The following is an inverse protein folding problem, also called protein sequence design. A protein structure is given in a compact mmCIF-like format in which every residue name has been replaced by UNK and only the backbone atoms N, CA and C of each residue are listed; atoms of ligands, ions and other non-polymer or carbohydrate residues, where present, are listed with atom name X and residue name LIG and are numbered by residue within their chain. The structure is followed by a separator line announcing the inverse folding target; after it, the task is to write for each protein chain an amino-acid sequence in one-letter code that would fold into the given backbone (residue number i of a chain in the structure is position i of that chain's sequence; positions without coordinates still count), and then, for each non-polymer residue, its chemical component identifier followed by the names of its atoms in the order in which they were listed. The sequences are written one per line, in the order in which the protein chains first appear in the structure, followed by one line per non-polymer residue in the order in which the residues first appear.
data_IF_063688810440
#
_entry.id   IF_063688810440
#
_cell.length_a   1.000
_cell.length_b   1.000
_cell.length_c   1.000
_cell.angle_alpha   90.00
_cell.angle_beta   90.00
_cell.angle_gamma   90.00
#
_symmetry.space_group_name_H-M   'P 1'
#
loop_
_entity.id
_entity.type
_entity.pdbx_description
1 polymer ?
#
# COMPACT_ATOMS: atom_id res chain seq x y z
N UNK A 1 -56.08 38.01 21.35
CA UNK A 1 -55.33 37.19 21.04
C UNK A 1 -54.20 37.85 20.27
N UNK A 2 -52.76 37.88 21.03
CA UNK A 2 -51.57 38.29 20.82
C UNK A 2 -51.40 37.51 19.05
N UNK A 3 -51.08 38.62 18.35
CA UNK A 3 -50.55 38.08 16.79
C UNK A 3 -49.66 37.35 16.65
N UNK A 4 -49.14 36.06 15.68
CA UNK A 4 -47.93 35.33 15.81
C UNK A 4 -47.06 36.33 15.47
N UNK A 5 -46.49 38.02 15.31
CA UNK A 5 -45.40 38.55 14.83
C UNK A 5 -45.28 39.41 16.50
N UNK A 6 -46.18 39.74 16.99
CA UNK A 6 -46.29 40.39 18.43
C UNK A 6 -45.75 39.58 19.73
N UNK A 7 -45.83 37.91 19.21
CA UNK A 7 -45.26 37.35 19.89
C UNK A 7 -43.60 36.96 19.13
N UNK A 8 -43.68 37.10 18.45
CA UNK A 8 -42.06 36.71 17.78
C UNK A 8 -41.64 37.43 18.05
N UNK A 9 -41.55 38.95 18.14
CA UNK A 9 -41.04 40.33 18.97
C UNK A 9 -40.00 40.14 20.07
N UNK A 10 -41.55 39.78 20.90
CA UNK A 10 -40.96 39.74 22.59
C UNK A 10 -40.30 38.23 22.34
N UNK A 11 -40.49 37.29 22.43
CA UNK A 11 -39.54 35.76 21.98
C UNK A 11 -38.47 36.64 21.56
N UNK A 12 -38.12 36.97 20.47
CA UNK A 12 -36.72 37.52 19.95
C UNK A 12 -36.44 38.59 20.97
N UNK A 13 -36.68 39.10 21.36
CA UNK A 13 -35.66 39.86 23.05
C UNK A 13 -35.37 39.01 23.89
N UNK A 14 -36.27 38.31 24.28
CA UNK A 14 -35.93 37.27 25.24
C UNK A 14 -34.60 36.48 25.25
N UNK A 15 -34.87 35.73 23.68
CA UNK A 15 -33.88 34.60 23.29
C UNK A 15 -32.66 35.85 22.87
N UNK A 16 -32.65 36.88 22.55
CA UNK A 16 -31.20 37.71 22.20
C UNK A 16 -30.39 38.12 23.75
N UNK A 17 -31.13 38.05 24.63
CA UNK A 17 -30.74 38.18 26.04
C UNK A 17 -30.03 36.82 26.43
N UNK A 18 -30.30 35.69 26.04
CA UNK A 18 -29.77 33.97 26.48
C UNK A 18 -28.84 33.78 25.38
N UNK A 19 -28.77 34.12 23.69
CA UNK A 19 -28.05 33.90 23.14
C UNK A 19 -27.80 34.94 22.14
N UNK A 20 -26.96 35.93 22.32
CA UNK A 20 -26.91 37.40 21.38
C UNK A 20 -26.30 36.86 20.25
N UNK A 21 -25.30 36.02 19.88
CA UNK A 21 -25.17 35.49 18.47
C UNK A 21 -26.18 34.74 17.35
N UNK A 22 -26.92 33.82 17.83
CA UNK A 22 -27.75 33.50 16.69
C UNK A 22 -29.22 33.36 17.31
N UNK A 23 -29.62 34.60 18.57
CA UNK A 23 -30.96 34.81 17.90
C UNK A 23 -31.67 34.93 17.36
N UNK A 24 -31.62 35.43 16.24
CA UNK A 24 -32.57 35.73 14.94
C UNK A 24 -32.70 34.29 14.55
N UNK A 25 -31.49 33.15 14.48
CA UNK A 25 -31.82 32.05 13.98
C UNK A 25 -32.74 31.35 15.12
N UNK A 26 -32.29 31.01 16.09
CA UNK A 26 -33.28 30.33 16.97
C UNK A 26 -34.63 30.66 17.16
N UNK A 27 -34.94 32.19 16.98
CA UNK A 27 -36.11 32.69 17.26
C UNK A 27 -36.86 32.29 16.06
N UNK A 28 -36.27 32.18 14.82
CA UNK A 28 -37.04 31.35 13.71
C UNK A 28 -37.18 29.89 13.96
N UNK A 29 -36.79 29.25 14.35
CA UNK A 29 -37.15 27.67 14.90
C UNK A 29 -37.85 27.84 15.45
N UNK A 30 -38.06 28.59 16.62
CA UNK A 30 -38.97 28.90 18.39
C UNK A 30 -40.51 28.85 17.14
N UNK A 31 -40.73 30.33 16.39
CA UNK A 31 -41.57 30.58 15.72
C UNK A 31 -42.31 29.33 14.86
N UNK A 32 -42.10 28.48 14.28
CA UNK A 32 -42.39 27.28 13.92
C UNK A 32 -43.40 26.30 14.40
N UNK A 33 -42.94 26.66 15.85
CA UNK A 33 -44.24 25.80 17.07
C UNK A 33 -45.34 26.67 16.94
N UNK A 34 -46.09 25.98 17.56
CA UNK A 34 -47.57 26.41 17.99
C UNK A 34 -47.80 28.13 18.78
N UNK A 35 -48.58 28.82 18.46
CA UNK A 35 -48.50 29.76 19.25
C UNK A 35 -48.82 29.75 20.47
N UNK A 36 -49.42 28.65 20.60
CA UNK A 36 -49.67 28.26 22.70
C UNK A 36 -48.79 27.79 23.49
N UNK A 37 -47.93 26.91 22.07
CA UNK A 37 -46.64 26.27 23.19
C UNK A 37 -45.80 27.73 23.04
N UNK A 38 -45.82 28.85 21.87
CA UNK A 38 -44.87 29.93 22.01
C UNK A 38 -45.04 31.01 23.66
N UNK A 39 -46.71 31.28 23.64
CA UNK A 39 -47.44 31.64 24.91
C UNK A 39 -46.91 31.07 26.27
N UNK A 40 -46.34 29.68 26.48
CA UNK A 40 -46.19 29.20 27.45
C UNK A 40 -44.78 29.46 27.57
N UNK A 41 -43.72 29.26 26.46
CA UNK A 41 -42.25 29.76 26.94
C UNK A 41 -42.33 31.30 27.08
N UNK A 42 -42.95 32.05 26.37
CA UNK A 42 -42.82 33.22 27.06
C UNK A 42 -43.38 33.33 28.41
N UNK A 43 -44.49 32.92 29.67
CA UNK A 43 -44.42 32.74 30.69
C UNK A 43 -43.22 31.81 31.44
N UNK A 44 -42.44 31.23 31.12
CA UNK A 44 -41.82 30.43 31.81
C UNK A 44 -40.28 30.58 31.45
N UNK A 45 -39.56 31.30 32.06
CA UNK A 45 -38.61 31.32 31.58
C UNK A 45 -37.27 29.90 31.32
N UNK A 46 -37.50 28.97 32.39
CA UNK A 46 -37.17 27.47 32.34
C UNK A 46 -37.03 26.88 31.48
N UNK A 47 -38.20 27.02 30.51
CA UNK A 47 -38.75 26.40 29.72
C UNK A 47 -37.95 27.20 28.26
N UNK A 48 -38.17 28.26 28.10
CA UNK A 48 -37.36 29.15 27.13
C UNK A 48 -35.92 28.95 27.09
N UNK A 49 -35.47 29.00 27.93
CA UNK A 49 -33.83 28.23 28.50
C UNK A 49 -34.10 26.86 27.77
N UNK A 50 -34.58 25.86 28.31
CA UNK A 50 -34.30 24.83 27.54
C UNK A 50 -35.02 25.04 25.95
N UNK A 51 -35.52 25.31 25.54
CA UNK A 51 -36.40 25.59 24.11
C UNK A 51 -35.05 26.30 23.52
N UNK A 52 -34.47 27.21 23.75
CA UNK A 52 -33.18 27.59 23.01
C UNK A 52 -32.07 26.96 23.18
N UNK A 53 -32.05 26.21 24.13
CA UNK A 53 -30.45 25.20 24.13
C UNK A 53 -31.01 24.15 23.40
N UNK A 54 -31.47 23.56 23.34
CA UNK A 54 -32.51 22.71 21.88
C UNK A 54 -32.11 23.21 20.81
N UNK A 55 -33.12 23.98 20.36
CA UNK A 55 -32.87 24.75 19.32
C UNK A 55 -31.17 24.80 18.70
N UNK A 56 -29.96 25.45 19.88
CA UNK A 56 -28.66 25.66 19.48
C UNK A 56 -28.23 24.57 19.32
N UNK A 57 -28.57 23.62 19.98
CA UNK A 57 -28.12 22.14 19.79
C UNK A 57 -28.32 21.57 17.94
N UNK A 58 -29.73 21.96 17.94
CA UNK A 58 -30.32 21.36 16.39
C UNK A 58 -29.50 22.32 15.19
N UNK A 59 -28.73 23.51 15.82
CA UNK A 59 -28.37 24.25 14.66
C UNK A 59 -27.24 23.89 14.78
N UNK A 60 -26.59 23.35 15.97
CA UNK A 60 -25.20 22.99 15.69
C UNK A 60 -25.23 21.85 14.80
N UNK A 61 -25.93 20.78 15.33
CA UNK A 61 -26.13 19.65 14.61
C UNK A 61 -26.49 19.64 13.09
N UNK A 62 -27.21 20.70 12.99
CA UNK A 62 -27.31 21.32 11.53
C UNK A 62 -26.75 21.80 10.40
N UNK A 63 -25.39 22.10 11.51
CA UNK A 63 -24.18 23.16 10.74
C UNK A 63 -23.52 21.39 10.42
N UNK A 64 -23.03 20.54 11.16
CA UNK A 64 -22.91 19.31 11.29
C UNK A 64 -23.81 18.04 10.07
N UNK A 65 -25.03 19.04 9.94
CA UNK A 65 -25.75 17.95 8.80
C UNK A 65 -26.26 18.92 7.41
N UNK A 66 -25.65 20.10 7.44
CA UNK A 66 -25.72 20.77 6.02
C UNK A 66 -25.08 20.32 4.97
N UNK A 67 -24.00 19.16 5.00
CA UNK A 67 -23.23 18.33 4.45
C UNK A 67 -24.55 16.84 3.38
N UNK A 68 -25.78 16.83 4.36
CA UNK A 68 -26.36 15.99 4.11
C UNK A 68 -28.14 16.43 3.61
N UNK A 69 -28.33 17.91 3.25
CA UNK A 69 -29.40 18.01 2.46
C UNK A 69 -29.68 19.26 1.18
N UNK A 70 -28.50 19.26 0.90
CA UNK A 70 -29.10 19.91 -0.71
C UNK A 70 -29.05 19.37 -1.70
N UNK A 71 -30.64 18.75 -2.06
CA UNK A 71 -30.99 19.04 -3.47
C UNK A 71 -30.75 17.44 -4.82
N UNK A 72 -31.45 16.53 -4.62
CA UNK A 72 -31.76 15.83 -5.46
C UNK A 72 -31.72 16.41 -7.02
N UNK A 73 -30.72 16.06 -8.03
CA UNK A 73 -30.93 15.90 -9.27
C UNK A 73 -29.23 16.43 -9.81
N UNK A 74 -28.98 14.83 -9.88
CA UNK A 74 -28.00 14.14 -10.18
C UNK A 74 -27.42 12.84 -9.76
N UNK A 75 -27.62 11.90 -9.82
CA UNK A 75 -26.79 10.39 -10.12
C UNK A 75 -25.37 10.92 -9.77
N UNK A 76 -25.11 10.71 -8.54
CA UNK A 76 -23.58 10.52 -8.50
C UNK A 76 -23.20 9.67 -7.49
N UNK A 77 -22.69 8.51 -7.89
CA UNK A 77 -22.62 6.99 -7.46
C UNK A 77 -21.80 7.29 -6.18
N UNK A 78 -21.51 6.58 -5.04
CA UNK A 78 -21.23 5.95 -4.46
C UNK A 78 -19.55 6.46 -4.27
N UNK A 79 -18.93 6.24 -4.95
CA UNK A 79 -17.39 6.79 -5.22
C UNK A 79 -16.91 7.82 -4.84
N UNK A 80 -17.75 9.00 -4.87
CA UNK A 80 -18.20 10.58 -4.58
C UNK A 80 -17.43 10.88 -3.49
N UNK A 81 -18.22 9.89 -2.58
CA UNK A 81 -18.03 10.54 -0.69
C UNK A 81 -16.73 10.53 -0.37
N UNK A 82 -15.72 8.91 -0.52
CA UNK A 82 -14.78 8.97 -0.48
C UNK A 82 -13.32 9.60 -0.99
N UNK A 83 -13.81 10.12 -2.58
CA UNK A 83 -13.16 10.94 -2.90
C UNK A 83 -12.89 12.54 -2.53
N UNK A 84 -14.12 13.01 -2.68
CA UNK A 84 -14.34 14.13 -1.46
C UNK A 84 -13.74 14.04 0.23
N UNK A 85 -13.34 13.04 0.59
CA UNK A 85 -12.97 13.00 1.87
C UNK A 85 -11.70 12.99 2.21
N UNK A 86 -11.35 12.24 1.04
CA UNK A 86 -9.86 12.29 0.76
C UNK A 86 -9.06 13.60 0.53
N UNK A 87 -9.78 14.52 -0.93
CA UNK A 87 -9.53 15.45 -0.83
C UNK A 87 -9.58 16.50 0.15
N UNK A 88 -10.54 16.22 1.20
CA UNK A 88 -10.42 17.59 2.41
C UNK A 88 -9.91 17.16 3.78
N UNK A 89 -9.24 15.35 3.70
CA UNK A 89 -8.01 15.42 4.14
C UNK A 89 -6.74 15.78 3.81
N UNK A 90 -6.59 15.81 2.27
CA UNK A 90 -5.24 15.77 2.27
C UNK A 90 -4.84 17.37 2.02
N UNK A 91 -6.07 18.28 1.82
CA UNK A 91 -6.19 19.71 1.94
C UNK A 91 -5.74 20.17 3.24
N UNK A 92 -6.26 19.63 4.38
CA UNK A 92 -6.34 20.00 5.61
C UNK A 92 -4.81 19.41 6.45
N UNK A 93 -3.93 18.19 5.84
CA UNK A 93 -2.83 18.18 5.95
C UNK A 93 -1.91 18.81 5.69
N UNK A 94 -1.83 19.21 3.94
CA UNK A 94 -1.37 20.14 3.08
C UNK A 94 -1.39 21.80 4.02
N UNK A 95 -2.17 22.25 4.39
CA UNK A 95 -2.19 23.43 5.44
C UNK A 95 -1.35 23.00 6.87
N UNK A 96 -1.44 22.20 7.31
CA UNK A 96 -0.42 21.98 8.60
C UNK A 96 1.15 21.18 8.30
N UNK A 97 1.68 20.48 6.88
CA UNK A 97 2.30 19.62 6.38
C UNK A 97 2.72 20.20 5.16
N UNK A 98 3.66 21.42 4.83
CA UNK A 98 4.29 21.03 3.35
C UNK A 98 5.38 19.80 3.24
N UNK A 99 5.46 19.09 3.74
CA UNK A 99 6.48 18.24 3.56
C UNK A 99 5.58 17.34 2.36
N UNK A 100 6.84 16.48 1.32
CA UNK A 100 6.38 15.54 0.52
C UNK A 100 5.81 14.31 0.58
N UNK A 101 5.47 14.33 1.85
CA UNK A 101 4.84 12.68 3.03
C UNK A 101 3.34 13.24 3.26
N UNK A 102 2.49 14.32 2.43
CA UNK A 102 1.45 14.82 2.38
C UNK A 102 0.14 13.56 1.88
N UNK A 103 0.69 13.12 0.59
CA UNK A 103 0.24 11.92 0.48
C UNK A 103 0.20 10.78 0.91
N UNK A 104 1.15 10.25 1.40
CA UNK A 104 1.48 9.23 2.05
C UNK A 104 0.62 9.23 3.33
N UNK A 105 0.84 10.42 4.26
CA UNK A 105 -0.13 10.59 5.29
C UNK A 105 -1.38 10.87 5.13
N UNK A 106 -1.97 10.89 3.99
CA UNK A 106 -2.88 10.57 3.56
C UNK A 106 -4.25 9.65 3.55
N UNK A 107 -2.56 8.87 2.87
CA UNK A 107 -3.33 7.51 2.44
C UNK A 107 -3.50 6.61 3.86
N UNK A 108 -2.68 6.72 4.74
CA UNK A 108 -2.70 6.27 5.79
C UNK A 108 -3.93 6.53 6.53
N UNK A 109 -4.19 7.87 6.96
CA UNK A 109 -5.26 8.63 7.60
C UNK A 109 -6.69 7.72 7.37
N UNK A 110 -6.76 7.46 5.69
CA UNK A 110 -7.66 6.48 4.83
C UNK A 110 -8.25 5.85 5.36
N UNK A 111 -7.48 5.10 5.68
CA UNK A 111 -7.10 3.48 6.22
C UNK A 111 -8.17 3.28 7.52
N UNK A 112 -8.62 4.55 8.21
CA UNK A 112 -9.58 4.73 9.15
C UNK A 112 -11.08 4.80 8.71
N UNK A 113 -11.72 4.24 9.44
CA UNK A 113 -13.60 4.02 8.95
C UNK A 113 -14.11 5.88 8.72
N UNK A 114 -14.25 5.79 7.78
CA UNK A 114 -15.21 7.50 7.52
C UNK A 114 -15.49 8.12 8.91
N UNK A 115 -16.38 7.51 9.85
CA UNK A 115 -16.87 8.13 11.01
C UNK A 115 -15.36 8.97 11.82
N UNK A 116 -14.47 8.19 12.02
CA UNK A 116 -13.39 8.68 12.35
C UNK A 116 -12.25 9.48 11.40
N UNK A 117 -12.43 9.77 10.19
CA UNK A 117 -11.85 10.53 9.35
C UNK A 117 -12.90 11.89 9.70
N UNK A 118 -14.19 11.79 9.66
CA UNK A 118 -15.05 13.00 9.76
C UNK A 118 -14.51 13.74 11.40
N UNK A 119 -14.05 12.62 12.53
CA UNK A 119 -13.90 13.28 13.79
C UNK A 119 -12.69 13.58 13.78
N UNK A 120 -11.92 13.47 13.29
CA UNK A 120 -10.33 13.90 12.51
C UNK A 120 -10.26 15.70 12.12
N UNK A 121 -11.38 15.30 10.86
CA UNK A 121 -11.81 16.82 10.22
C UNK A 121 -11.68 17.80 11.23
N UNK A 122 -12.83 17.43 12.18
CA UNK A 122 -13.75 18.19 12.72
C UNK A 122 -12.35 18.79 13.98
N UNK A 123 -11.60 18.40 14.59
CA UNK A 123 -10.62 18.31 15.68
C UNK A 123 -9.55 18.71 15.30
N UNK A 124 -9.22 19.72 15.05
CA UNK A 124 -7.79 20.26 14.67
C UNK A 124 -6.30 19.51 15.61
N UNK A 125 -6.56 19.69 16.77
CA UNK A 125 -5.35 18.93 18.00
C UNK A 125 -5.61 17.25 17.08
N UNK A 126 -6.55 16.72 17.67
CA UNK A 126 -6.71 15.59 17.06
C UNK A 126 -6.20 15.12 15.52
N UNK A 127 -7.02 15.60 14.57
CA UNK A 127 -5.69 15.37 13.49
C UNK A 127 -4.08 15.87 13.58
N UNK A 128 -3.66 17.23 14.08
CA UNK A 128 -2.24 17.58 14.06
C UNK A 128 -1.70 15.67 15.24
N UNK A 129 -2.20 15.36 15.86
CA UNK A 129 -1.95 14.23 16.86
C UNK A 129 -1.74 12.96 15.40
N UNK A 130 -2.89 13.01 14.71
CA UNK A 130 -2.94 11.68 13.98
C UNK A 130 -1.94 12.09 13.08
N UNK A 131 -1.70 12.87 12.17
CA UNK A 131 -0.21 13.62 11.17
C UNK A 131 0.70 13.12 11.75
N UNK A 132 0.82 13.66 13.30
CA UNK A 132 2.45 13.08 13.83
C UNK A 132 2.52 11.51 14.24
N UNK A 133 1.13 11.13 14.10
CA UNK A 133 1.52 9.48 14.49
C UNK A 133 2.06 8.69 13.10
N UNK A 134 1.52 9.30 12.14
CA UNK A 134 1.04 8.80 10.67
C UNK A 134 2.71 9.30 10.12
N UNK A 135 3.37 10.20 10.56
CA UNK A 135 4.41 10.68 10.22
C UNK A 135 5.82 9.66 10.91
N UNK A 136 5.03 9.68 12.40
CA UNK A 136 6.58 8.76 13.21
C UNK A 136 6.33 6.90 12.67
N UNK A 137 5.04 6.89 12.01
CA UNK A 137 5.00 5.44 11.15
C UNK A 137 5.60 5.44 9.83
N UNK A 138 5.71 6.42 9.43
CA UNK A 138 6.27 6.86 7.76
C UNK A 138 7.90 7.03 8.03
N UNK A 139 8.15 7.74 8.97
CA UNK A 139 9.65 7.85 9.42
C UNK A 139 10.37 6.59 9.85
N UNK A 140 9.40 5.96 10.95
CA UNK A 140 9.65 4.82 11.69
C UNK A 140 10.23 3.62 10.41
N UNK A 141 9.35 3.72 9.09
CA UNK A 141 9.67 2.83 8.40
C UNK A 141 10.53 3.61 7.28
N UNK A 142 11.34 4.85 7.51
CA UNK A 142 12.85 5.38 6.67
C UNK A 142 14.01 4.27 6.38
N UNK A 143 13.58 3.34 7.13
CA UNK A 143 14.68 1.83 6.29
C UNK A 143 13.53 1.29 5.36
N UNK A 144 12.67 1.52 4.61
CA UNK A 144 11.74 1.19 3.11
C UNK A 144 11.28 2.18 2.59
N UNK A 145 12.23 3.27 2.30
CA UNK A 145 11.24 3.94 1.64
C UNK A 145 10.97 3.33 0.22
N UNK A 146 9.15 3.32 -0.11
CA UNK A 146 8.64 3.17 -1.18
C UNK A 146 6.87 4.38 -1.28
N UNK A 147 7.16 5.30 -2.14
CA UNK A 147 6.09 6.04 -2.40
C UNK A 147 5.33 5.44 -2.65
N UNK A 148 4.20 5.72 -2.18
CA UNK A 148 2.94 5.05 -2.48
C UNK A 148 2.34 5.56 -4.12
N UNK A 149 1.72 4.64 -4.50
CA UNK A 149 0.34 4.41 -5.55
C UNK A 149 0.08 3.30 -5.09
N UNK A 150 -1.39 3.27 -4.89
CA UNK A 150 -2.25 2.01 -4.69
C UNK A 150 -2.38 0.89 -5.86
N UNK A 151 -2.46 -0.46 -5.70
CA UNK A 151 -2.71 -1.48 -6.52
C UNK A 151 -2.15 -1.23 -7.32
N UNK A 152 -1.74 -2.90 -7.08
CA UNK A 152 -0.30 -3.56 -8.78
C UNK A 152 1.11 -2.84 -8.47
N UNK A 153 1.74 -3.21 -7.66
CA UNK A 153 3.28 -2.83 -8.01
C UNK A 153 3.92 -3.04 -9.02
N UNK A 154 3.73 -2.46 -10.47
CA UNK A 154 4.05 -2.72 -11.54
C UNK A 154 5.47 -3.57 -12.06
N UNK A 155 5.56 -4.44 -12.67
CA UNK A 155 7.12 -4.63 -12.99
C UNK A 155 8.17 -3.88 -12.96
N UNK A 156 7.61 -2.60 -14.20
CA UNK A 156 8.53 -1.58 -14.14
C UNK A 156 8.87 -0.80 -12.73
N UNK A 157 8.37 -0.94 -11.68
CA UNK A 157 8.75 0.16 -10.43
C UNK A 157 9.53 -0.71 -9.70
N UNK A 158 9.15 -2.30 -9.48
CA UNK A 158 10.04 -2.83 -9.25
C UNK A 158 10.97 -3.27 -10.00
N UNK A 159 11.37 -3.24 -11.21
CA UNK A 159 12.43 -2.78 -11.88
C UNK A 159 13.63 -2.04 -11.71
N UNK A 160 13.18 -0.67 -11.32
CA UNK A 160 13.85 0.71 -10.77
C UNK A 160 14.66 0.49 -9.44
N UNK A 161 13.73 -0.37 -8.61
CA UNK A 161 14.19 -0.31 -7.31
C UNK A 161 15.17 -1.70 -6.97
N UNK A 162 14.93 -2.54 -8.40
CA UNK A 162 16.11 -3.79 -8.10
C UNK A 162 17.47 -2.79 -8.98
N UNK A 163 17.14 -2.44 -10.00
CA UNK A 163 18.31 -1.67 -10.83
C UNK A 163 18.64 -1.03 -9.64
N UNK A 164 18.86 -0.06 -9.13
CA UNK A 164 19.31 0.32 -8.13
C UNK A 164 20.08 -0.08 -7.12
N UNK A 165 19.32 -1.32 -6.68
CA UNK A 165 20.07 -1.79 -5.34
C UNK A 165 21.26 -3.05 -6.19
N UNK A 166 20.94 -3.81 -7.20
CA UNK A 166 21.87 -4.26 -8.24
C UNK A 166 22.94 -3.58 -8.62
N UNK A 167 22.75 -2.32 -8.51
CA UNK A 167 23.46 -1.41 -9.35
C UNK A 167 24.96 -1.47 -7.91
N UNK A 168 24.24 -1.29 -6.91
CA UNK A 168 24.93 -0.75 -5.62
C UNK A 168 25.97 -2.14 -5.32
N UNK A 169 25.60 -3.48 -5.81
CA UNK A 169 25.91 -5.22 -5.92
C UNK A 169 27.00 -4.98 -6.76
N UNK A 170 26.72 -4.81 -8.08
CA UNK A 170 27.33 -5.17 -9.57
C UNK A 170 27.05 -3.73 -10.81
N UNK A 171 27.71 -3.18 -10.34
CA UNK A 171 27.73 -1.98 -11.53
C UNK A 171 27.81 -2.28 -13.29
N UNK A 172 29.08 -3.29 -13.19
CA UNK A 172 29.19 -3.47 -14.86
C UNK A 172 28.33 -4.09 -15.33
N UNK A 173 27.11 -5.21 -14.64
CA UNK A 173 26.45 -6.15 -15.57
C UNK A 173 25.25 -5.91 -14.34
N UNK A 174 24.42 -4.87 -14.41
CA UNK A 174 23.46 -4.37 -13.59
C UNK A 174 22.48 -4.69 -14.50
N UNK A 175 22.34 -3.92 -15.34
CA UNK A 175 21.05 -4.06 -16.38
C UNK A 175 21.02 -5.12 -16.90
N UNK A 176 21.81 -6.28 -17.05
CA UNK A 176 21.49 -7.65 -17.71
C UNK A 176 21.22 -8.27 -16.44
N UNK A 177 21.74 -8.30 -15.35
CA UNK A 177 21.26 -8.59 -14.02
C UNK A 177 19.71 -8.23 -13.74
N UNK A 178 19.87 -7.06 -13.40
CA UNK A 178 18.28 -7.07 -13.22
C UNK A 178 17.55 -7.21 -14.33
N UNK A 179 17.30 -7.33 -15.60
CA UNK A 179 16.54 -7.94 -16.80
C UNK A 179 16.47 -9.23 -16.56
N UNK A 180 17.50 -10.19 -16.00
CA UNK A 180 17.43 -11.65 -15.81
C UNK A 180 16.55 -12.05 -14.36
N UNK A 181 16.58 -10.93 -13.62
CA UNK A 181 15.81 -11.20 -12.13
C UNK A 181 14.26 -10.77 -12.33
N UNK A 182 13.99 -9.68 -13.38
CA UNK A 182 12.88 -9.56 -13.79
C UNK A 182 11.92 -10.36 -14.37
N UNK A 183 12.56 -11.43 -15.14
CA UNK A 183 11.48 -12.64 -15.42
C UNK A 183 11.15 -13.15 -14.17
N UNK A 184 11.56 -13.08 -13.16
CA UNK A 184 11.28 -13.86 -11.87
C UNK A 184 9.23 -13.63 -11.58
N UNK A 185 8.60 -14.34 -10.82
CA UNK A 185 7.41 -13.92 -10.20
C UNK A 185 7.43 -12.87 -9.86
N UNK A 186 6.01 -11.99 -9.62
CA UNK A 186 6.04 -10.77 -8.68
C UNK A 186 6.42 -10.86 -7.37
N UNK A 187 5.93 -11.87 -6.49
CA UNK A 187 5.93 -12.55 -5.22
C UNK A 187 7.39 -12.69 -4.78
N UNK A 188 7.94 -13.32 -5.86
CA UNK A 188 9.24 -13.77 -5.36
C UNK A 188 10.39 -12.45 -5.66
N UNK A 189 9.95 -11.22 -6.55
CA UNK A 189 10.95 -10.24 -6.59
C UNK A 189 10.76 -9.51 -5.35
N UNK A 190 9.28 -9.30 -5.14
CA UNK A 190 9.03 -8.85 -3.54
C UNK A 190 9.91 -9.47 -2.26
N UNK A 191 9.95 -10.75 -2.43
CA UNK A 191 10.84 -11.34 -1.40
C UNK A 191 11.92 -10.99 -1.21
N UNK A 192 12.55 -10.83 -2.34
CA UNK A 192 13.91 -10.34 -2.72
C UNK A 192 14.57 -9.26 -2.21
N UNK A 193 13.53 -8.55 -3.11
CA UNK A 193 13.59 -6.73 -2.36
C UNK A 193 13.28 -6.61 -0.48
N UNK A 194 12.62 -7.87 -0.10
CA UNK A 194 11.98 -7.34 1.39
C UNK A 194 13.73 -7.87 2.24
N UNK A 195 14.49 -8.69 1.82
CA UNK A 195 15.72 -9.29 2.09
C UNK A 195 16.56 -9.28 1.40
N UNK A 196 17.91 -8.32 2.33
CA UNK A 196 18.96 -7.74 1.49
C UNK A 196 19.67 -9.57 0.87
N UNK A 197 19.93 -10.05 2.06
CA UNK A 197 20.91 -11.25 1.52
C UNK A 197 20.32 -12.09 0.71
N UNK A 198 19.29 -12.44 0.73
CA UNK A 198 18.26 -13.75 -0.66
C UNK A 198 18.30 -12.68 -1.74
N UNK A 199 18.43 -10.84 -1.86
CA UNK A 199 18.91 -10.37 -3.08
C UNK A 199 20.31 -10.55 -4.28
N UNK A 200 21.54 -10.47 -2.52
CA UNK A 200 22.33 -10.82 -2.76
C UNK A 200 23.06 -12.34 -3.46
N UNK A 201 22.57 -13.02 -3.27
CA UNK A 201 22.22 -14.07 -3.45
C UNK A 201 22.07 -14.45 -5.04
N UNK A 202 20.74 -14.04 -5.25
CA UNK A 202 19.79 -14.06 -6.65
C UNK A 202 20.83 -13.20 -7.40
N UNK A 203 21.33 -12.02 -7.38
CA UNK A 203 22.47 -11.31 -8.07
C UNK A 203 23.81 -12.05 -7.92
N UNK A 204 24.46 -12.86 -7.21
CA UNK A 204 24.91 -13.93 -7.63
C UNK A 204 25.07 -15.12 -8.64
N UNK A 205 23.89 -15.43 -8.19
CA UNK A 205 23.56 -16.42 -8.98
C UNK A 205 23.42 -16.11 -10.63
N UNK A 206 22.84 -14.68 -11.04
CA UNK A 206 22.78 -14.17 -11.61
C UNK A 206 24.34 -13.87 -12.31
N UNK A 207 24.80 -13.25 -11.78
CA UNK A 207 26.01 -12.90 -12.27
C UNK A 207 26.99 -14.39 -12.79
N UNK A 208 26.99 -15.19 -12.26
CA UNK A 208 27.53 -16.05 -12.91
C UNK A 208 26.80 -17.02 -14.08
N UNK A 209 25.47 -16.79 -14.32
CA UNK A 209 24.47 -17.52 -15.41
C UNK A 209 25.20 -16.16 -16.43
N UNK A 210 25.51 -14.57 -16.58
CA UNK A 210 25.84 -13.81 -16.95
C UNK A 210 27.10 -14.22 -17.39
N UNK A 211 28.00 -14.43 -16.76
CA UNK A 211 29.60 -14.62 -16.91
C UNK A 211 29.83 -16.09 -17.24
N UNK A 212 28.75 -17.12 -16.99
CA UNK A 212 28.72 -18.34 -17.85
C UNK A 212 28.06 -18.67 -18.87
N UNK A 213 27.33 -17.97 -19.47
CA UNK A 213 26.30 -18.12 -20.00
C UNK A 213 25.67 -17.32 -21.25
N UNK A 214 27.11 -17.42 -22.05
CA UNK A 214 26.85 -17.01 -23.82
C UNK A 214 26.34 -18.19 -24.86
N UNK A 215 26.07 -19.29 -23.88
CA UNK A 215 25.31 -20.52 -24.38
C UNK A 215 23.66 -20.94 -23.98
N UNK A 216 22.63 -20.69 -24.75
CA UNK A 216 21.35 -22.20 -23.89
C UNK A 216 20.65 -20.90 -23.32
N UNK A 217 19.66 -20.52 -24.27
CA UNK A 217 18.82 -20.60 -25.37
C UNK A 217 17.98 -22.15 -24.72
N UNK A 218 16.63 -21.62 -24.70
CA UNK A 218 15.62 -23.09 -24.48
C UNK A 218 16.08 -24.46 -24.20
N UNK A 219 15.83 -24.51 -22.71
CA UNK A 219 15.42 -26.52 -22.56
C UNK A 219 15.01 -25.76 -21.34
N UNK A 220 13.54 -27.01 -22.30
CA UNK A 220 12.21 -26.44 -21.44
C UNK A 220 12.55 -26.59 -19.85
N UNK A 221 11.21 -26.26 -19.40
CA UNK A 221 10.53 -26.47 -18.35
C UNK A 221 10.14 -28.28 -18.78
N UNK A 222 10.85 -28.97 -18.75
CA UNK A 222 10.52 -30.43 -18.74
C UNK A 222 10.91 -30.46 -16.81
N UNK A 223 10.04 -30.46 -16.64
CA UNK A 223 9.49 -31.13 -15.05
C UNK A 223 10.59 -32.04 -14.85
N UNK A 224 11.36 -31.88 -14.56
CA UNK A 224 12.79 -32.88 -13.63
C UNK A 224 12.37 -33.15 -12.45
N UNK A 225 12.31 -34.75 -12.17
CA UNK A 225 11.55 -34.97 -10.71
C UNK A 225 12.67 -34.21 -9.82
N UNK A 226 12.23 -33.96 -8.98
CA UNK A 226 12.61 -33.16 -7.41
C UNK A 226 14.05 -34.03 -7.56
N UNK A 227 14.26 -35.27 -7.24
CA UNK A 227 15.69 -36.08 -6.91
C UNK A 227 16.40 -35.76 -8.09
N UNK A 228 16.06 -35.55 -9.15
CA UNK A 228 17.05 -34.84 -10.54
C UNK A 228 18.00 -33.87 -10.46
N UNK A 229 16.96 -33.02 -9.83
CA UNK A 229 17.46 -31.29 -10.01
C UNK A 229 18.89 -31.91 -8.96
N UNK A 230 18.11 -32.04 -7.49
CA UNK A 230 19.42 -31.86 -6.38
C UNK A 230 20.83 -33.24 -6.76
N UNK A 231 20.63 -34.41 -7.72
CA UNK A 231 21.66 -34.83 -8.45
C UNK A 231 22.59 -33.81 -9.59
N UNK A 232 21.61 -33.13 -9.55
CA UNK A 232 22.04 -32.44 -11.32
C UNK A 232 23.03 -31.48 -10.70
N UNK A 233 22.63 -30.47 -9.03
CA UNK A 233 23.46 -29.66 -8.93
C UNK A 233 24.65 -30.27 -7.92
N UNK A 234 24.53 -31.46 -7.56
CA UNK A 234 25.87 -32.11 -6.94
C UNK A 234 26.71 -32.71 -7.91
N UNK A 235 26.52 -33.10 -9.05
CA UNK A 235 27.16 -33.39 -10.12
C UNK A 235 28.30 -31.94 -11.09
N UNK A 236 27.17 -30.81 -10.96
CA UNK A 236 27.36 -29.91 -11.37
C UNK A 236 28.45 -29.64 -10.60
N UNK A 237 29.11 -29.53 -9.31
CA UNK A 237 29.66 -29.15 -8.63
C UNK A 237 31.36 -29.67 -8.56
N UNK A 238 30.93 -30.77 -8.86
CA UNK A 238 32.41 -32.07 -9.26
C UNK A 238 32.66 -31.59 -10.74
N UNK A 239 31.73 -31.39 -11.52
CA UNK A 239 32.37 -31.57 -12.81
C UNK A 239 33.48 -30.34 -12.95
N UNK A 240 32.09 -28.89 -12.42
CA UNK A 240 32.76 -27.76 -12.52
C UNK A 240 33.92 -27.41 -11.94
N UNK A 241 34.68 -28.24 -10.81
CA UNK A 241 35.90 -28.36 -10.58
C UNK A 241 36.83 -29.10 -11.21
N UNK A 242 36.62 -29.44 -12.81
CA UNK A 242 37.32 -30.43 -13.64
C UNK A 242 37.33 -29.64 -15.04
N UNK A 243 36.42 -29.23 -15.16
CA UNK A 243 35.64 -28.58 -16.60
C UNK A 243 34.63 -27.28 -16.73
N UNK A 244 35.10 -26.06 -16.26
CA UNK A 244 34.72 -25.31 -15.35
C UNK A 244 33.21 -24.95 -17.02
N UNK A 245 34.19 -24.46 -17.88
CA UNK A 245 33.30 -23.74 -19.77
C UNK A 245 32.44 -24.98 -19.90
N UNK A 246 32.68 -26.49 -19.55
CA UNK A 246 31.80 -27.92 -20.40
C UNK A 246 30.92 -28.35 -19.34
N UNK A 247 31.43 -27.66 -18.45
CA UNK A 247 30.77 -28.32 -17.09
C UNK A 247 28.75 -28.25 -17.17
N UNK A 248 28.09 -27.31 -17.53
CA UNK A 248 26.91 -27.28 -17.92
C UNK A 248 26.31 -28.48 -19.30
N UNK A 249 27.19 -28.49 -19.72
CA UNK A 249 26.81 -29.62 -21.11
C UNK A 249 26.96 -31.04 -20.91
N UNK A 250 28.05 -30.87 -20.25
CA UNK A 250 28.44 -32.44 -19.61
C UNK A 250 27.55 -33.37 -18.42
N UNK A 251 27.45 -32.49 -17.12
CA UNK A 251 26.40 -32.41 -16.64
C UNK A 251 24.73 -32.40 -16.65
N UNK A 252 24.34 -32.23 -17.86
CA UNK A 252 23.12 -32.47 -18.97
C UNK A 252 23.46 -33.81 -19.47
N UNK A 253 24.55 -34.02 -20.41
CA UNK A 253 24.69 -35.38 -20.52
C UNK A 253 24.58 -36.37 -19.71
N UNK A 254 25.00 -36.67 -18.62
CA UNK A 254 24.79 -37.05 -17.50
C UNK A 254 23.40 -37.42 -17.10
N UNK A 255 22.78 -35.93 -16.83
CA UNK A 255 21.21 -36.20 -16.26
C UNK A 255 20.30 -37.08 -17.00
N UNK A 256 20.95 -37.34 -18.66
CA UNK A 256 19.82 -38.11 -19.19
C UNK A 256 20.07 -39.41 -19.13
N UNK A 257 20.87 -39.98 -17.91
CA UNK A 257 20.86 -41.48 -17.41
C UNK A 257 19.91 -41.72 -16.77
N UNK A 258 19.55 -42.84 -16.19
CA UNK A 258 18.59 -43.39 -15.04
C UNK A 258 19.00 -42.50 -14.12
N UNK A 259 18.47 -41.99 -12.55
CA UNK A 259 18.73 -41.49 -11.44
C UNK A 259 19.41 -42.57 -10.56
N UNK A 260 19.00 -44.07 -10.63
CA UNK A 260 19.21 -44.90 -10.08
C UNK A 260 20.73 -45.29 -10.66
N UNK A 261 21.51 -44.85 -11.79
CA UNK A 261 22.71 -44.46 -12.21
C UNK A 261 23.50 -43.84 -11.60
N UNK A 262 22.98 -42.79 -11.87
CA UNK A 262 23.99 -41.70 -11.20
C UNK A 262 24.00 -41.51 -9.64
N UNK A 263 22.97 -42.27 -9.16
CA UNK A 263 23.72 -42.58 -7.33
C UNK A 263 24.39 -43.26 -7.11
N UNK A 264 24.59 -44.68 -8.07
CA UNK A 264 25.58 -45.50 -7.51
C UNK A 264 27.20 -44.89 -8.42
N UNK A 265 26.87 -43.72 -9.40
CA UNK A 265 28.11 -43.30 -10.02
C UNK A 265 28.36 -42.42 -8.86
N UNK A 266 27.50 -41.26 -8.36
CA UNK A 266 28.13 -40.87 -6.84
C UNK A 266 28.59 -41.38 -5.80
N UNK A 267 28.12 -42.73 -5.22
CA UNK A 267 29.01 -43.86 -4.52
C UNK A 267 30.40 -43.89 -5.15
N UNK A 268 30.60 -43.81 -6.02
CA UNK A 268 32.08 -44.23 -6.08
C UNK A 268 32.64 -42.97 -7.42
N UNK A 269 33.65 -42.30 -7.10
CA UNK A 269 34.28 -41.10 -7.34
C UNK A 269 35.10 -41.06 -8.60
N UNK A 270 35.55 -42.74 -8.76
CA UNK A 270 36.20 -43.43 -10.15
C UNK A 270 35.05 -43.47 -11.32
N UNK A 271 34.41 -44.34 -10.79
CA UNK A 271 33.71 -44.40 -12.13
C UNK A 271 32.66 -43.49 -12.26
N UNK A 272 32.21 -42.69 -11.86
CA UNK A 272 31.65 -41.04 -11.90
C UNK A 272 32.97 -39.97 -12.71
N UNK A 273 33.91 -39.89 -12.39
CA UNK A 273 35.18 -39.14 -13.15
C UNK A 273 35.37 -40.21 -14.82
N UNK A 274 35.59 -41.26 -14.89
CA UNK A 274 35.04 -42.00 -15.57
C UNK A 274 33.96 -41.57 -16.39
N UNK A 275 33.07 -41.58 -16.54
CA UNK A 275 31.76 -41.12 -17.05
C UNK A 275 31.79 -39.50 -17.56
N UNK A 276 32.33 -38.70 -16.41
CA UNK A 276 32.78 -37.49 -17.00
C UNK A 276 33.57 -37.01 -18.09
N UNK A 277 35.04 -37.91 -18.33
CA UNK A 277 35.43 -38.19 -19.31
C UNK A 277 35.43 -38.43 -20.15
N UNK A 278 34.04 -39.29 -20.31
CA UNK A 278 33.05 -40.56 -21.61
C UNK A 278 32.52 -38.75 -22.22
N UNK A 279 31.67 -38.10 -21.48
CA UNK A 279 30.61 -37.22 -22.17
C UNK A 279 31.60 -36.00 -22.58
N UNK A 280 33.27 -35.54 -21.72
CA UNK A 280 34.00 -35.08 -22.52
C UNK A 280 34.59 -35.15 -23.72
N UNK A 281 34.91 -36.62 -24.00
CA UNK A 281 34.92 -37.09 -25.18
C UNK A 281 33.99 -37.12 -26.25
N UNK A 282 33.74 -37.29 -25.93
CA UNK A 282 31.81 -37.03 -26.72
C UNK A 282 31.49 -35.75 -26.95
N UNK A 283 32.16 -35.03 -26.50
CA UNK A 283 31.51 -33.32 -26.68
C UNK A 283 32.86 -33.14 -27.90
N UNK A 284 33.70 -33.31 -27.54
CA UNK A 284 34.72 -33.08 -28.33
C UNK A 284 35.12 -33.83 -29.62
N UNK A 285 34.57 -35.11 -29.70
CA UNK A 285 34.71 -35.90 -31.03
C UNK A 285 33.63 -35.62 -32.25
N UNK A 286 33.47 -34.17 -32.49
CA UNK A 286 32.92 -33.58 -33.18
C UNK A 286 33.28 -32.49 -34.09
#
# INVERSE_FOLDING_TARGET
MMSKEEIGEQLLEKVRRLCPTQSNKVTGMLLELPTDTLLELLMEEGQLQAAVVKAQGTLLEGEARETERVHCQDQVPVLDRCVALREHLHAAICAMNSSDNTDRITEELLQLEETEVFKLLQDRELLETAVQEALYRIEGQSSRSVTGTSDCVSKEDLGDILYEKVEELQPDLCAKITGMLLELPEDTLQTLLADKQALQTAVHRAVKAVQGGEQQGTAGQSQLDPDKQELGEQLFDIVSDRYETDAPKITGMLLEMETSILTRLLESPHDLNHRIDQAYDALHKT
#
